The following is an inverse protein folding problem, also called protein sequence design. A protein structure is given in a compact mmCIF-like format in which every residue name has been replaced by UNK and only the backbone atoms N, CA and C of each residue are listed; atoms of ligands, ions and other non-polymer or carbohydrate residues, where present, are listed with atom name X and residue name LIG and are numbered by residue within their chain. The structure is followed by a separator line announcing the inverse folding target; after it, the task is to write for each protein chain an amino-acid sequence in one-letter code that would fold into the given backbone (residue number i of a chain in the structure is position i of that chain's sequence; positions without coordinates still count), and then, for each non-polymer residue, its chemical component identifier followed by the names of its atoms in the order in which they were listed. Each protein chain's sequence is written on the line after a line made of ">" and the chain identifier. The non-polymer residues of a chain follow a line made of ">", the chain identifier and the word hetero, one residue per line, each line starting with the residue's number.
data_IF_794205739032
#
_entry.id   IF_794205739032
#
_cell.length_a   1.000
_cell.length_b   1.000
_cell.length_c   1.000
_cell.angle_alpha   90.00
_cell.angle_beta   90.00
_cell.angle_gamma   90.00
#
_symmetry.space_group_name_H-M   'P 1'
#
loop_
_entity.id
_entity.type
_entity.pdbx_description
1 polymer ?
#
# COMPACT_ATOMS: atom_id res chain seq x y z
N UNK A 1 17.43 1.79 29.60
CA UNK A 1 18.66 2.46 28.34
C UNK A 1 17.21 2.64 27.39
N UNK A 2 17.30 3.75 26.98
CA UNK A 2 16.51 4.96 26.24
C UNK A 2 17.11 5.02 24.62
N UNK A 3 16.46 4.61 23.66
CA UNK A 3 16.92 5.30 22.20
C UNK A 3 15.85 6.19 21.69
N UNK A 4 15.52 7.49 21.94
CA UNK A 4 14.76 8.56 21.40
C UNK A 4 15.45 8.57 19.66
N UNK A 5 14.45 8.66 19.29
CA UNK A 5 14.27 8.99 17.70
C UNK A 5 14.90 7.57 17.00
N UNK A 6 15.08 6.39 17.48
CA UNK A 6 16.21 5.44 16.70
C UNK A 6 15.20 3.90 16.55
N UNK A 7 15.27 3.05 15.88
CA UNK A 7 14.37 1.75 16.10
C UNK A 7 14.16 1.58 16.70
N UNK A 8 14.81 1.51 18.36
CA UNK A 8 14.07 1.16 19.57
C UNK A 8 12.71 1.93 19.54
N UNK A 9 12.69 3.10 19.25
CA UNK A 9 11.13 3.74 19.78
C UNK A 9 10.07 3.12 18.84
N UNK A 10 10.68 3.07 17.27
CA UNK A 10 10.19 2.42 16.17
C UNK A 10 9.44 1.09 16.43
N UNK A 11 10.15 0.28 16.90
CA UNK A 11 10.42 -1.11 16.97
C UNK A 11 8.65 -1.38 18.50
N UNK A 12 9.07 -0.06 19.40
CA UNK A 12 8.29 0.01 20.57
C UNK A 12 6.36 0.28 19.93
N UNK A 13 6.54 0.76 18.63
CA UNK A 13 5.28 1.27 17.99
C UNK A 13 4.77 0.17 17.34
N UNK A 14 5.39 -0.86 17.29
CA UNK A 14 4.81 -1.97 16.19
C UNK A 14 4.20 -2.94 16.68
N UNK A 15 3.25 -3.36 16.13
CA UNK A 15 2.15 -4.23 16.48
C UNK A 15 3.20 -5.77 16.39
N UNK A 16 1.85 -6.67 16.59
CA UNK A 16 2.51 -8.14 15.92
C UNK A 16 2.81 -8.35 14.68
N UNK A 17 1.69 -7.46 14.04
CA UNK A 17 1.85 -7.85 12.46
C UNK A 17 3.31 -6.70 11.62
N UNK A 18 3.76 -6.81 12.58
CA UNK A 18 5.14 -5.40 12.06
C UNK A 18 4.47 -4.19 11.82
N UNK A 19 3.49 -3.28 11.70
CA UNK A 19 3.14 -2.05 11.58
C UNK A 19 3.60 -1.29 12.27
N UNK A 20 4.29 0.11 12.17
CA UNK A 20 4.28 1.40 12.78
C UNK A 20 3.03 2.35 12.85
N UNK A 21 2.30 1.99 11.90
CA UNK A 21 0.98 3.05 12.04
C UNK A 21 -0.09 2.39 12.68
N UNK A 22 -0.98 2.92 12.93
CA UNK A 22 -2.48 2.31 13.87
C UNK A 22 -3.93 3.74 12.99
N UNK A 23 -4.75 2.85 12.86
CA UNK A 23 -5.80 2.72 11.87
C UNK A 23 -6.12 4.52 12.86
N UNK A 24 -6.46 5.11 12.41
CA UNK A 24 -7.07 6.75 13.15
C UNK A 24 -5.29 7.63 12.81
N UNK A 25 -4.27 7.42 12.76
CA UNK A 25 -3.70 8.37 12.87
C UNK A 25 -3.45 9.22 10.55
N UNK A 26 -2.72 9.64 10.76
CA UNK A 26 -2.81 10.22 9.34
C UNK A 26 -1.46 9.47 8.66
N UNK A 27 -1.74 8.72 7.71
CA UNK A 27 -0.78 8.03 6.87
C UNK A 27 0.33 9.22 6.77
N UNK A 28 1.88 8.64 6.74
CA UNK A 28 2.49 9.09 6.37
C UNK A 28 2.75 9.47 5.21
N UNK A 29 3.43 10.90 4.97
CA UNK A 29 3.53 11.57 3.89
C UNK A 29 4.59 11.05 2.90
N UNK A 30 5.00 10.57 1.86
CA UNK A 30 5.70 10.41 0.48
C UNK A 30 5.35 10.80 -0.81
N UNK A 31 6.68 10.90 -1.59
CA UNK A 31 6.64 11.26 -2.73
C UNK A 31 6.76 10.00 -3.51
N UNK A 32 6.22 9.27 -4.44
CA UNK A 32 6.61 7.73 -5.34
C UNK A 32 7.03 8.15 -7.00
N UNK A 33 7.91 7.82 -7.40
CA UNK A 33 7.83 7.57 -8.88
C UNK A 33 7.23 6.69 -9.41
N UNK A 34 6.33 6.52 -10.33
CA UNK A 34 5.14 4.78 -10.94
C UNK A 34 6.31 4.92 -12.06
N UNK A 35 5.97 3.75 -12.67
CA UNK A 35 6.43 2.85 -13.45
C UNK A 35 6.53 3.69 -14.80
N UNK A 36 5.50 4.94 -14.91
CA UNK A 36 5.33 5.44 -16.04
C UNK A 36 6.40 6.59 -16.57
N UNK A 37 6.81 7.09 -15.13
CA UNK A 37 7.99 8.30 -14.66
C UNK A 37 7.07 9.16 -13.89
N UNK A 38 6.04 9.42 -14.00
CA UNK A 38 5.35 10.03 -12.89
C UNK A 38 5.19 10.08 -12.22
N UNK A 39 5.79 11.48 -11.20
CA UNK A 39 5.68 11.39 -9.47
C UNK A 39 4.19 11.82 -8.78
N UNK A 40 4.07 10.84 -7.77
CA UNK A 40 2.81 11.18 -6.88
C UNK A 40 3.28 11.31 -5.81
N UNK A 41 2.38 12.42 -5.09
CA UNK A 41 2.73 12.59 -3.55
C UNK A 41 1.51 12.67 -2.78
N UNK A 42 1.60 11.81 -1.83
CA UNK A 42 0.21 11.00 -1.06
C UNK A 42 -0.22 12.34 -0.35
N UNK A 43 0.12 13.20 -0.32
CA UNK A 43 -0.71 14.91 0.42
C UNK A 43 -1.63 15.32 -0.51
N UNK A 44 -0.77 15.03 -2.17
CA UNK A 44 -1.77 15.66 -2.95
C UNK A 44 -2.89 15.00 -3.41
N UNK A 45 -3.29 13.74 -2.84
CA UNK A 45 -4.92 13.07 -2.53
C UNK A 45 -5.59 13.29 -1.98
N UNK A 46 -5.59 13.72 -1.03
CA UNK A 46 -6.43 14.39 -0.05
C UNK A 46 -7.64 14.86 -1.04
N UNK A 47 -9.09 14.33 -0.69
CA UNK A 47 -10.02 14.25 -0.87
C UNK A 47 -10.61 13.04 -1.79
N UNK A 48 -9.50 12.21 -2.18
CA UNK A 48 -9.69 10.86 -2.64
C UNK A 48 -9.67 9.57 -1.63
N UNK A 49 -10.30 8.66 -1.79
CA UNK A 49 -10.14 7.69 -1.45
C UNK A 49 -8.81 7.11 -1.33
N UNK A 50 -7.72 6.66 -1.00
CA UNK A 50 -6.45 5.68 -1.49
C UNK A 50 -6.45 4.62 -0.86
N UNK A 51 -5.81 4.29 -1.72
CA UNK A 51 -5.63 2.68 -0.78
C UNK A 51 -4.18 2.50 -1.78
N UNK A 52 -3.27 1.63 -0.96
CA UNK A 52 -2.33 1.78 -0.96
C UNK A 52 -1.84 -0.03 -0.90
N UNK A 53 -1.11 -0.51 -1.83
CA UNK A 53 -0.59 -2.44 -1.66
C UNK A 53 0.83 -1.89 -1.77
N UNK A 54 1.68 -2.30 -0.88
CA UNK A 54 2.68 -2.96 -0.92
C UNK A 54 3.50 -4.57 -1.16
N UNK A 55 4.29 -4.68 -2.42
CA UNK A 55 4.50 -5.47 -3.07
C UNK A 55 5.96 -5.70 -3.61
N UNK A 56 5.97 -6.53 -4.03
CA UNK A 56 7.45 -7.12 -4.61
C UNK A 56 6.78 -8.65 -5.13
N UNK A 57 7.93 -8.48 -6.73
CA UNK A 57 8.02 -9.77 -7.98
C UNK A 57 8.11 -10.95 -6.81
N UNK A 58 9.12 -11.32 -5.70
CA UNK A 58 9.25 -12.16 -5.17
C UNK A 58 8.47 -12.75 -4.32
N UNK A 59 6.89 -12.01 -3.88
CA UNK A 59 6.36 -12.33 -3.14
C UNK A 59 5.22 -13.07 -3.55
N UNK A 60 4.84 -14.52 -2.89
CA UNK A 60 4.28 -15.02 -3.32
C UNK A 60 2.18 -14.66 -3.06
N UNK A 61 2.44 -14.54 -2.19
CA UNK A 61 0.86 -14.20 -1.61
C UNK A 61 0.57 -13.09 -2.20
N UNK A 62 1.54 -11.75 -2.71
CA UNK A 62 1.43 -10.51 -3.18
C UNK A 62 0.75 -10.95 -4.66
N UNK A 63 1.33 -11.92 -5.55
CA UNK A 63 1.09 -12.34 -6.77
C UNK A 63 -0.22 -13.20 -7.12
N UNK A 64 -0.66 -13.82 -5.56
CA UNK A 64 -1.73 -14.39 -5.60
C UNK A 64 -2.83 -13.17 -5.05
N UNK A 65 -2.87 -12.29 -4.68
CA UNK A 65 -3.90 -11.50 -4.02
C UNK A 65 -3.56 -10.51 -5.34
N UNK A 66 -3.18 -10.01 -5.81
CA UNK A 66 -2.98 -8.47 -7.17
C UNK A 66 -4.33 -9.11 -8.27
N UNK A 67 -4.12 -10.17 -8.90
CA UNK A 67 -5.81 -10.74 -9.49
C UNK A 67 -6.61 -9.98 -8.88
N UNK A 68 -6.71 -10.12 -7.70
CA UNK A 68 -8.21 -10.23 -7.18
C UNK A 68 -8.14 -8.55 -6.88
N UNK A 69 -7.00 -7.93 -6.98
CA UNK A 69 -7.01 -6.26 -6.33
C UNK A 69 -7.45 -5.82 -7.99
N UNK A 70 -7.09 -6.30 -9.00
CA UNK A 70 -7.38 -5.96 -10.14
C UNK A 70 -8.56 -6.16 -10.47
N UNK A 71 -9.22 -7.00 -10.30
CA UNK A 71 -10.65 -7.50 -10.59
C UNK A 71 -11.85 -6.53 -9.59
N UNK A 72 -11.79 -7.08 -8.31
CA UNK A 72 -12.79 -6.42 -7.52
C UNK A 72 -12.28 -5.12 -7.04
N UNK A 73 -11.34 -4.68 -7.08
CA UNK A 73 -11.29 -2.99 -6.65
C UNK A 73 -10.97 -2.48 -7.86
N UNK A 74 -9.91 -2.44 -8.54
CA UNK A 74 -8.99 -1.34 -9.44
C UNK A 74 -10.36 -1.25 -10.54
N UNK A 75 -10.70 -2.51 -11.79
CA UNK A 75 -11.39 -2.43 -12.71
C UNK A 75 -13.23 -1.84 -12.41
N UNK A 76 -13.52 -1.98 -11.07
CA UNK A 76 -14.86 -1.66 -10.42
C UNK A 76 -14.75 0.10 -10.07
N UNK A 77 -13.64 0.63 -9.88
CA UNK A 77 -13.52 1.68 -9.01
C UNK A 77 -12.52 2.62 -10.23
N UNK A 78 -12.01 2.34 -11.40
CA UNK A 78 -10.73 2.94 -12.05
C UNK A 78 -10.94 4.55 -12.83
N UNK A 79 -12.28 4.39 -12.72
CA UNK A 79 -13.01 5.51 -13.77
C UNK A 79 -13.43 6.74 -12.86
N UNK A 80 -13.40 6.61 -11.31
CA UNK A 80 -14.21 6.94 -10.13
C UNK A 80 -12.42 8.05 -10.25
N UNK A 81 -12.92 9.23 -10.26
CA UNK A 81 -11.68 10.51 -9.69
C UNK A 81 -11.42 10.87 -8.44
N UNK A 82 -12.79 10.25 -7.39
CA UNK A 82 -12.33 9.75 -6.22
C UNK A 82 -11.79 9.12 -5.44
N UNK A 83 -10.78 7.75 -6.70
CA UNK A 83 -10.24 6.78 -5.61
C UNK A 83 -8.87 7.01 -6.63
N UNK A 84 -8.09 6.46 -5.96
CA UNK A 84 -6.75 6.45 -6.00
C UNK A 84 -5.93 4.95 -5.71
N UNK A 85 -5.36 3.94 -6.31
CA UNK A 85 -4.57 2.82 -6.04
C UNK A 85 -3.06 2.50 -6.58
N UNK A 86 -2.67 2.89 -5.42
CA UNK A 86 -1.04 2.69 -5.94
C UNK A 86 -0.71 1.52 -5.33
N UNK A 87 0.36 0.29 -6.10
CA UNK A 87 1.08 -0.54 -5.60
C UNK A 87 2.37 -0.19 -5.40
N UNK A 88 2.92 -0.15 -4.21
CA UNK A 88 4.52 0.09 -3.99
C UNK A 88 4.90 -0.76 -3.55
N UNK A 89 6.05 -1.03 -4.70
CA UNK A 89 6.90 -2.28 -4.88
C UNK A 89 8.65 -1.56 -4.14
N UNK A 90 8.81 -2.25 -3.55
CA UNK A 90 9.72 -2.52 -2.27
C UNK A 90 11.07 -3.20 -2.84
N UNK A 91 11.82 -2.19 -2.90
CA UNK A 91 13.35 -2.32 -3.12
C UNK A 91 13.75 -3.11 -4.67
N UNK A 92 12.49 -2.56 -5.40
CA UNK A 92 13.26 -3.64 -6.52
C UNK A 92 13.13 -2.32 -7.91
N UNK A 93 14.72 -2.96 -9.11
CA UNK A 93 14.38 -2.22 -10.35
C UNK A 93 13.29 -1.91 -11.06
N UNK A 94 13.07 -0.65 -11.79
CA UNK A 94 11.90 -0.47 -12.80
C UNK A 94 11.71 -1.60 -13.75
N UNK A 95 12.83 -2.44 -14.52
CA UNK A 95 12.62 -3.49 -15.46
C UNK A 95 11.97 -4.94 -14.63
N UNK A 96 12.16 -4.92 -13.64
CA UNK A 96 11.59 -5.92 -12.51
C UNK A 96 10.00 -5.44 -11.92
N UNK A 97 9.96 -4.40 -11.71
CA UNK A 97 8.75 -4.13 -11.45
C UNK A 97 7.76 -4.24 -13.07
N UNK A 98 8.37 -3.37 -13.94
CA UNK A 98 7.11 -3.49 -15.18
C UNK A 98 6.70 -5.27 -15.49
N UNK A 99 8.03 -6.19 -15.55
CA UNK A 99 7.63 -7.47 -15.74
C UNK A 99 7.04 -7.68 -14.50
N UNK A 100 7.21 -7.73 -13.38
CA UNK A 100 5.92 -7.97 -12.25
C UNK A 100 4.59 -7.69 -12.92
N UNK A 101 4.11 -6.88 -13.46
CA UNK A 101 3.31 -6.18 -13.83
C UNK A 101 2.04 -6.62 -14.89
N UNK A 102 3.62 -6.95 -15.63
CA UNK A 102 2.78 -7.47 -17.25
C UNK A 102 2.87 -9.66 -16.58
N UNK A 103 3.44 -9.80 -16.04
CA UNK A 103 2.99 -11.29 -14.98
C UNK A 103 1.69 -11.55 -14.68
N UNK A 104 1.65 -10.33 -13.12
CA UNK A 104 0.60 -10.53 -12.68
C UNK A 104 -0.86 -9.87 -13.19
N UNK A 105 -0.72 -9.36 -14.64
CA UNK A 105 -1.94 -8.79 -15.17
C UNK A 105 -2.31 -7.48 -14.96
N UNK A 106 -2.36 -7.04 -13.39
CA UNK A 106 -2.40 -5.71 -13.13
C UNK A 106 -2.53 -4.27 -13.75
N UNK A 107 -3.22 -3.52 -13.66
CA UNK A 107 -3.17 -2.59 -14.49
C UNK A 107 -2.86 -1.03 -14.02
N UNK A 108 -2.84 -1.09 -12.48
CA UNK A 108 -3.47 -0.49 -11.95
C UNK A 108 -2.03 0.20 -11.40
N UNK A 109 -1.73 1.43 -11.26
CA UNK A 109 -0.12 2.44 -10.75
C UNK A 109 0.52 1.28 -10.03
N UNK A 110 2.11 1.06 -10.40
CA UNK A 110 2.83 0.70 -9.31
C UNK A 110 3.95 1.83 -9.71
N UNK A 111 4.56 1.81 -8.51
CA UNK A 111 5.86 2.78 -8.37
C UNK A 111 6.81 2.23 -7.26
N UNK A 112 7.56 2.80 -7.15
CA UNK A 112 8.98 2.57 -7.32
C UNK A 112 9.45 2.77 -5.22
N UNK A 113 9.80 2.15 -4.96
CA UNK A 113 10.28 1.94 -3.49
C UNK A 113 11.79 1.72 -2.93
N UNK A 114 12.66 2.39 -3.94
CA UNK A 114 14.30 2.28 -3.88
C UNK A 114 14.69 2.30 -1.72
N UNK A 115 15.19 0.82 -1.58
CA UNK A 115 16.09 1.32 -0.33
C UNK A 115 14.42 1.13 0.89
N UNK A 116 13.39 0.42 0.14
CA UNK A 116 12.30 0.62 1.27
C UNK A 116 12.07 1.63 2.18
N UNK A 117 12.52 2.87 1.84
CA UNK A 117 12.44 4.21 2.20
C UNK A 117 10.78 4.38 2.84
N UNK A 118 9.78 4.06 1.74
CA UNK A 118 8.16 4.34 1.87
C UNK A 118 7.91 3.27 2.67
N UNK A 119 8.12 2.10 2.36
CA UNK A 119 7.87 0.89 2.89
C UNK A 119 7.91 1.00 4.86
N UNK A 120 9.05 1.46 5.16
CA UNK A 120 9.82 2.06 6.65
C UNK A 120 8.58 2.59 6.87
N UNK A 121 8.18 3.46 6.31
CA UNK A 121 6.98 4.76 7.50
C UNK A 121 6.06 3.65 7.57
N UNK A 122 5.64 2.99 7.46
CA UNK A 122 3.83 2.15 7.64
C UNK A 122 4.58 0.87 8.59
N UNK A 123 5.77 0.58 8.09
CA UNK A 123 6.01 -0.83 8.58
C UNK A 123 7.26 -1.25 8.83
N UNK A 124 8.08 -2.06 10.23
CA UNK A 124 9.59 -2.20 10.28
C UNK A 124 10.27 -3.03 8.71
N UNK A 125 11.23 -2.28 8.91
CA UNK A 125 11.85 -2.64 7.57
C UNK A 125 11.83 -3.99 6.54
N UNK A 126 12.07 -4.65 8.34
CA UNK A 126 12.30 -6.24 7.81
C UNK A 126 10.68 -6.92 8.11
N UNK A 127 9.82 -6.26 8.51
CA UNK A 127 8.60 -7.01 8.47
C UNK A 127 8.00 -7.82 6.99
N UNK A 128 7.51 -8.55 6.70
CA UNK A 128 6.24 -9.17 5.74
C UNK A 128 5.82 -8.30 4.60
N UNK A 129 6.37 -8.07 3.41
CA UNK A 129 5.68 -7.44 2.52
C UNK A 129 3.86 -7.00 2.39
N UNK A 130 3.43 -7.85 2.22
CA UNK A 130 2.07 -8.39 2.00
C UNK A 130 0.99 -7.13 2.69
N UNK A 131 0.78 -6.35 2.69
CA UNK A 131 0.23 -5.27 3.45
C UNK A 131 -0.94 -4.33 2.25
N UNK A 132 -1.61 -3.77 2.76
CA UNK A 132 -2.76 -2.56 2.15
C UNK A 132 -3.05 -2.00 3.60
N UNK A 133 -2.86 -0.53 3.04
CA UNK A 133 -3.40 0.41 3.56
C UNK A 133 -4.46 1.03 3.26
N UNK A 134 -5.78 1.68 3.96
CA UNK A 134 -6.90 1.99 3.21
C UNK A 134 -6.56 3.57 4.06
N UNK A 135 -6.84 4.47 3.28
CA UNK A 135 -6.75 5.58 3.48
C UNK A 135 -7.92 6.92 2.91
N UNK A 136 -9.02 7.41 4.25
CA UNK A 136 -9.89 8.25 3.81
C UNK A 136 -9.78 9.42 3.32
N UNK A 137 -10.77 10.52 2.59
CA UNK A 137 -10.34 11.59 2.24
C UNK A 137 -9.72 12.78 2.96
N UNK A 138 -9.49 12.62 4.07
CA UNK A 138 -8.70 13.16 4.93
C UNK A 138 -7.17 13.06 5.23
N UNK A 139 -7.29 12.16 5.19
CA UNK A 139 -5.58 10.89 4.58
C UNK A 139 -5.43 10.38 6.23
N UNK A 140 -6.29 9.86 6.76
CA UNK A 140 -6.67 9.09 8.11
C UNK A 140 -6.79 7.43 7.44
N UNK A 141 -6.03 6.49 7.93
CA UNK A 141 -5.73 5.23 8.03
C UNK A 141 -7.43 4.46 8.70
N UNK A 142 -8.06 4.15 7.70
CA UNK A 142 -9.08 3.48 8.12
C UNK A 142 -8.72 1.85 8.55
N UNK A 143 -8.19 1.17 7.30
CA UNK A 143 -8.06 -0.32 7.85
C UNK A 143 -6.59 -0.03 7.27
N UNK A 144 -6.02 -1.31 8.02
CA UNK A 144 -4.51 -2.16 7.44
C UNK A 144 -5.28 -3.45 7.67
N UNK A 145 -4.03 -3.90 6.27
CA UNK A 145 -4.41 -5.82 6.14
C UNK A 145 -2.87 -6.27 6.13
N UNK A 146 -2.94 -7.43 6.18
CA UNK A 146 -1.37 -7.99 6.23
C UNK A 146 -1.90 -9.63 5.66
N UNK A 147 -1.42 -10.20 4.56
CA UNK A 147 -1.13 -11.19 4.01
C UNK A 147 -2.73 -11.02 3.16
N UNK A 148 -2.94 -12.68 2.81
CA UNK A 148 -4.58 -12.39 1.83
C UNK A 148 -5.18 -13.46 3.07
N UNK A 149 -6.21 -13.01 3.20
CA UNK A 149 -7.47 -13.91 3.96
C UNK A 149 -8.82 -13.36 2.89
N UNK A 150 -9.55 -14.41 2.40
CA UNK A 150 -10.67 -14.04 1.36
C UNK A 150 -11.60 -13.25 2.45
N UNK A 151 -11.64 -13.37 3.78
CA UNK A 151 -12.80 -12.92 4.40
C UNK A 151 -12.16 -11.19 4.93
N UNK A 152 -11.28 -10.97 5.15
CA UNK A 152 -10.15 -9.53 5.07
C UNK A 152 -10.27 -8.91 3.82
N UNK A 153 -9.92 -10.06 3.03
CA UNK A 153 -10.25 -9.43 1.30
C UNK A 153 -11.44 -8.50 1.07
N UNK A 154 -12.87 -9.23 1.30
CA UNK A 154 -13.65 -9.04 1.30
C UNK A 154 -14.20 -7.93 1.88
N UNK A 155 -13.95 -8.05 3.41
CA UNK A 155 -14.26 -6.88 3.82
C UNK A 155 -13.44 -5.47 3.64
N UNK A 156 -12.07 -5.14 3.08
CA UNK A 156 -12.17 -4.45 2.49
C UNK A 156 -12.59 -3.86 1.36
N UNK A 157 -12.73 -4.79 0.24
CA UNK A 157 -13.47 -4.50 -0.44
C UNK A 157 -14.78 -3.47 -0.39
N UNK A 158 -15.95 -4.42 0.54
CA UNK A 158 -17.18 -3.66 1.19
C UNK A 158 -16.85 -2.17 1.58
N UNK A 159 -15.81 -2.19 2.32
CA UNK A 159 -15.33 -0.91 3.18
C UNK A 159 -14.35 0.13 1.65
N UNK A 160 -14.54 -0.31 0.73
CA UNK A 160 -13.58 0.65 -0.52
C UNK A 160 -15.36 1.20 -1.32
N UNK A 161 -15.88 0.50 -1.52
CA UNK A 161 -17.58 0.38 -2.01
C UNK A 161 -18.48 1.33 -0.71
N UNK A 162 -17.91 1.19 0.12
CA UNK A 162 -18.94 2.08 1.03
C UNK A 162 -18.40 3.80 0.75
N UNK A 163 -17.00 3.88 1.04
CA UNK A 163 -16.56 5.00 1.08
C UNK A 163 -16.62 5.84 -0.22
N UNK A 164 -16.77 5.33 -1.25
CA UNK A 164 -17.36 6.00 -2.72
C UNK A 164 -18.52 5.76 -3.22
N UNK A 165 -19.60 5.73 -1.97
CA UNK A 165 -21.17 5.76 -2.45
C UNK A 165 -21.22 7.71 -2.64
#
# INVERSE_FOLDING_TARGET
>A
LRLVGSEMCIRDRADSTGYIVRIGEIAPDFTITLTDGKQVTLSSLRGKVVMLQFTASWCGVCRKEMPFIEKDIWLKHKDNADFALIGIDRDEPLEKVLAFAKSTGVTYSLGLDPGADIFAKYALRDAGITRNVLIDREGKIVKLTRLYNEEEFASLVQQINEMLK
#
